data_IF_219473171931
#
_entry.id   IF_219473171931
#
_cell.length_a   1.000
_cell.length_b   1.000
_cell.length_c   1.000
_cell.angle_alpha   90.00
_cell.angle_beta   90.00
_cell.angle_gamma   90.00
#
_symmetry.space_group_name_H-M   'P 1'
#
loop_
_entity.id
_entity.type
_entity.pdbx_description
1 polymer ?
#
# COMPACT_ATOMS: atom_id res chain seq x y z
N UNK A 1 26.99 -2.02 56.28
CA UNK A 1 26.89 -3.60 56.35
C UNK A 1 27.51 -3.91 55.24
N UNK A 2 29.32 -4.53 56.00
CA UNK A 2 30.06 -4.45 55.03
C UNK A 2 29.93 -5.56 53.48
N UNK A 3 30.14 -5.18 52.02
CA UNK A 3 29.67 -5.80 51.16
C UNK A 3 30.79 -7.27 50.84
N UNK A 4 31.77 -6.96 51.96
CA UNK A 4 32.98 -8.15 52.06
C UNK A 4 32.67 -9.80 52.71
N UNK A 5 31.12 -9.29 53.01
CA UNK A 5 30.57 -10.88 53.29
C UNK A 5 29.78 -11.46 52.50
N UNK A 6 29.22 -11.31 51.23
CA UNK A 6 28.28 -11.65 50.19
C UNK A 6 28.99 -12.81 49.44
N UNK A 7 30.33 -12.80 49.38
CA UNK A 7 31.32 -13.63 48.22
C UNK A 7 32.22 -14.59 48.84
N UNK A 8 31.85 -15.46 50.01
CA UNK A 8 32.54 -16.73 50.09
C UNK A 8 32.61 -17.52 49.06
N UNK A 9 33.13 -17.62 47.87
CA UNK A 9 32.84 -18.48 46.67
C UNK A 9 34.02 -19.19 46.50
N UNK A 10 33.83 -20.42 46.30
CA UNK A 10 34.82 -21.83 46.40
C UNK A 10 35.31 -21.41 44.90
N UNK A 11 36.86 -22.47 44.37
CA UNK A 11 37.37 -21.93 43.23
C UNK A 11 36.62 -22.40 42.63
N UNK A 12 35.64 -23.47 42.58
CA UNK A 12 34.08 -23.94 41.59
C UNK A 12 33.36 -23.38 41.20
N UNK A 13 32.82 -21.78 42.35
CA UNK A 13 31.68 -21.43 41.91
C UNK A 13 32.64 -19.93 40.68
N UNK A 14 33.60 -19.61 41.43
CA UNK A 14 34.19 -18.74 40.18
C UNK A 14 34.76 -19.39 38.82
N UNK A 15 34.97 -20.34 38.50
CA UNK A 15 35.06 -20.76 37.69
C UNK A 15 33.81 -21.13 36.88
N UNK A 16 32.17 -21.50 37.78
CA UNK A 16 31.05 -21.68 36.81
C UNK A 16 31.02 -20.15 35.91
N UNK A 17 31.40 -19.12 37.00
CA UNK A 17 30.98 -17.81 36.35
C UNK A 17 31.68 -17.39 35.64
N UNK A 18 33.12 -17.93 35.57
CA UNK A 18 33.62 -17.19 34.26
C UNK A 18 33.82 -17.83 33.03
N UNK A 19 32.84 -19.16 33.06
CA UNK A 19 32.23 -19.72 31.68
C UNK A 19 31.30 -19.14 31.70
N UNK A 20 30.13 -18.47 32.56
CA UNK A 20 29.31 -18.06 32.20
C UNK A 20 29.17 -16.46 31.53
N UNK A 21 29.84 -16.01 32.20
CA UNK A 21 30.62 -14.36 31.57
C UNK A 21 31.77 -14.75 29.72
N UNK A 22 32.31 -15.86 29.73
CA UNK A 22 33.08 -15.68 28.58
C UNK A 22 31.23 -15.99 27.66
N UNK A 23 30.52 -17.11 27.81
CA UNK A 23 29.54 -17.53 26.91
C UNK A 23 28.71 -16.23 26.90
N UNK A 24 28.37 -15.19 27.69
CA UNK A 24 27.73 -14.14 27.67
C UNK A 24 28.68 -13.53 26.84
N UNK A 25 29.98 -12.82 26.60
CA UNK A 25 30.60 -11.99 26.02
C UNK A 25 30.30 -12.91 24.08
N UNK A 26 30.60 -14.11 24.32
CA UNK A 26 30.37 -14.90 22.61
C UNK A 26 29.14 -14.08 22.51
N UNK A 27 27.87 -14.60 23.12
CA UNK A 27 26.77 -14.23 22.18
C UNK A 27 26.73 -12.68 21.83
N UNK A 28 26.94 -11.89 22.30
CA UNK A 28 27.19 -10.35 22.40
C UNK A 28 27.84 -10.16 21.17
N UNK A 29 28.96 -10.76 21.31
CA UNK A 29 29.35 -10.52 19.47
C UNK A 29 28.88 -10.95 18.66
N UNK A 30 27.98 -12.58 18.55
CA UNK A 30 27.29 -13.36 17.33
C UNK A 30 26.52 -11.95 17.47
N UNK A 31 25.68 -11.45 18.32
CA UNK A 31 24.26 -10.85 17.48
C UNK A 31 24.99 -9.85 17.07
N UNK A 32 26.18 -8.75 17.84
CA UNK A 32 26.74 -7.61 16.69
C UNK A 32 27.08 -8.28 15.02
N UNK A 33 27.70 -8.76 15.01
CA UNK A 33 27.67 -9.92 13.27
C UNK A 33 26.54 -10.17 13.00
N UNK A 34 25.69 -10.56 13.68
CA UNK A 34 24.04 -10.53 12.95
C UNK A 34 23.42 -9.51 12.47
N UNK A 35 23.60 -8.14 13.71
CA UNK A 35 23.25 -6.77 13.54
C UNK A 35 23.77 -6.31 12.28
N UNK A 36 24.86 -6.06 11.86
CA UNK A 36 25.53 -5.81 10.76
C UNK A 36 25.10 -6.19 9.81
N UNK A 37 24.97 -7.68 9.23
CA UNK A 37 25.03 -8.57 8.48
C UNK A 37 23.71 -8.09 7.99
N UNK A 38 22.74 -7.80 8.94
CA UNK A 38 21.23 -7.90 8.91
C UNK A 38 21.15 -6.00 7.66
N UNK A 39 21.69 -5.35 8.58
CA UNK A 39 21.77 -3.86 8.00
C UNK A 39 22.40 -3.86 6.78
N UNK A 40 23.17 -4.99 6.06
CA UNK A 40 23.94 -5.03 4.82
C UNK A 40 22.72 -5.58 3.78
N UNK A 41 22.39 -6.45 4.11
CA UNK A 41 21.40 -7.41 3.79
C UNK A 41 20.24 -6.25 3.31
N UNK A 42 19.73 -4.86 4.20
CA UNK A 42 18.24 -4.10 3.90
C UNK A 42 18.66 -3.31 3.72
N UNK A 43 20.31 -3.08 2.83
CA UNK A 43 20.93 -1.85 2.27
C UNK A 43 20.05 -2.40 0.53
N UNK A 44 18.95 -2.72 0.24
CA UNK A 44 18.51 -2.62 -0.62
C UNK A 44 19.65 -2.20 -2.01
N UNK A 45 20.26 -3.19 -2.51
CA UNK A 45 20.72 -2.41 -3.48
C UNK A 45 19.87 -1.64 -4.55
N UNK A 46 19.59 -0.36 -4.72
CA UNK A 46 18.96 0.49 -5.38
C UNK A 46 19.36 0.44 -6.91
N UNK A 47 18.60 -0.85 -7.71
CA UNK A 47 18.65 -1.37 -8.67
C UNK A 47 18.06 -0.43 -9.37
N UNK A 48 17.84 0.60 -10.00
CA UNK A 48 17.60 1.29 -10.65
C UNK A 48 15.90 0.80 -11.47
N UNK A 49 14.97 0.45 -10.20
CA UNK A 49 13.63 0.09 -11.14
C UNK A 49 13.08 1.62 -12.13
N UNK A 50 13.46 1.01 -13.37
CA UNK A 50 13.23 1.76 -14.40
C UNK A 50 11.32 1.83 -13.75
N UNK A 51 10.58 3.23 -14.24
CA UNK A 51 9.16 3.22 -13.86
C UNK A 51 8.43 2.41 -14.39
N UNK A 52 7.65 1.65 -14.04
CA UNK A 52 6.90 0.73 -14.38
C UNK A 52 6.01 1.12 -15.35
N UNK A 53 6.17 0.95 -16.59
CA UNK A 53 5.34 1.41 -18.11
C UNK A 53 3.71 1.86 -17.46
N UNK A 54 3.58 2.77 -17.07
CA UNK A 54 2.15 3.16 -17.16
C UNK A 54 1.38 2.94 -17.79
N UNK A 55 0.72 1.75 -18.11
CA UNK A 55 -0.73 1.77 -19.18
C UNK A 55 -1.52 2.14 -19.13
N UNK A 56 -1.31 3.92 -19.71
CA UNK A 56 -2.74 4.19 -20.26
C UNK A 56 -3.30 3.87 -21.17
N UNK A 57 -4.93 3.93 -21.55
CA UNK A 57 -5.36 3.90 -22.59
C UNK A 57 -4.79 4.98 -23.48
N UNK A 58 -4.37 4.66 -24.78
CA UNK A 58 -4.04 5.03 -26.14
C UNK A 58 -5.04 6.05 -26.44
N UNK A 59 -5.68 7.03 -27.08
CA UNK A 59 -6.40 7.59 -28.08
C UNK A 59 -7.26 5.83 -29.25
N UNK A 60 -6.42 5.26 -29.67
CA UNK A 60 -6.99 4.30 -30.26
C UNK A 60 -8.15 3.39 -29.51
N UNK A 61 -7.50 2.71 -28.63
CA UNK A 61 -7.74 2.08 -27.38
C UNK A 61 -9.25 2.82 -26.92
N UNK A 62 -9.62 4.11 -26.93
CA UNK A 62 -10.53 4.75 -26.26
C UNK A 62 -11.76 4.84 -27.29
N UNK A 63 -11.23 4.45 -28.97
CA UNK A 63 -12.16 4.53 -29.91
C UNK A 63 -12.71 3.10 -29.38
N UNK A 64 -12.11 2.84 -29.18
CA UNK A 64 -12.84 0.76 -29.18
C UNK A 64 -13.67 0.95 -28.22
N UNK A 65 -12.91 1.11 -26.87
CA UNK A 65 -13.83 1.28 -25.66
C UNK A 65 -15.57 1.97 -25.36
N UNK A 66 -15.10 3.45 -26.27
CA UNK A 66 -16.68 3.95 -26.62
C UNK A 66 -17.46 3.24 -27.63
N UNK A 67 -17.12 2.56 -28.45
CA UNK A 67 -18.20 1.73 -29.01
C UNK A 67 -18.39 0.35 -28.59
N UNK A 68 -17.69 -0.45 -27.70
CA UNK A 68 -18.50 -1.24 -27.08
C UNK A 68 -19.13 -1.03 -25.89
N UNK A 69 -19.17 0.45 -24.89
CA UNK A 69 -20.01 1.06 -24.34
C UNK A 69 -20.85 1.23 -24.89
N UNK A 70 -21.23 1.95 -26.19
CA UNK A 70 -22.46 1.70 -27.10
C UNK A 70 -23.44 0.40 -27.32
N UNK A 71 -22.21 -0.42 -27.17
CA UNK A 71 -23.23 -1.45 -27.58
C UNK A 71 -23.79 -2.61 -26.64
N UNK A 72 -23.00 -2.18 -25.21
CA UNK A 72 -23.08 -2.58 -23.74
C UNK A 72 -25.00 -1.70 -23.65
N UNK A 73 -24.72 -0.75 -23.70
CA UNK A 73 -26.05 -0.19 -23.53
C UNK A 73 -26.95 -0.62 -24.12
N UNK A 74 -26.72 -1.01 -25.22
CA UNK A 74 -27.77 -1.88 -25.71
C UNK A 74 -28.41 -3.15 -25.32
N UNK A 75 -27.20 -4.10 -24.16
CA UNK A 75 -27.58 -5.29 -24.32
C UNK A 75 -27.81 -4.95 -22.89
N UNK A 76 -27.19 -4.21 -22.19
CA UNK A 76 -27.15 -4.21 -20.45
C UNK A 76 -27.11 -2.47 -20.51
N UNK A 77 -28.52 -1.99 -20.18
CA UNK A 77 -28.30 -0.65 -20.43
C UNK A 77 -27.95 -0.35 -18.95
N UNK A 78 -27.94 -0.97 -17.58
CA UNK A 78 -27.17 -0.63 -16.08
C UNK A 78 -25.84 -0.63 -16.58
N UNK A 79 -25.33 -1.88 -16.53
CA UNK A 79 -23.82 -2.11 -16.77
C UNK A 79 -23.08 -1.08 -18.11
N UNK A 80 -23.78 -0.46 -18.99
CA UNK A 80 -23.55 0.25 -20.33
C UNK A 80 -23.38 1.14 -19.91
N UNK A 81 -24.56 1.87 -19.02
CA UNK A 81 -24.18 3.29 -18.43
C UNK A 81 -23.06 3.32 -17.41
N UNK A 82 -22.96 2.45 -16.14
CA UNK A 82 -22.19 2.43 -15.04
C UNK A 82 -20.56 2.61 -15.79
N UNK A 83 -20.30 1.69 -17.00
CA UNK A 83 -18.93 1.78 -17.70
C UNK A 83 -18.99 3.06 -18.25
N UNK A 84 -19.91 3.41 -18.67
CA UNK A 84 -19.82 4.78 -19.46
C UNK A 84 -19.46 6.21 -17.95
N UNK A 85 -20.06 6.02 -17.49
CA UNK A 85 -19.49 7.00 -16.00
C UNK A 85 -18.25 6.83 -15.52
N UNK A 86 -17.84 5.40 -15.20
CA UNK A 86 -16.45 5.67 -15.12
C UNK A 86 -15.68 6.01 -16.40
N UNK A 87 -15.59 5.91 -17.00
CA UNK A 87 -14.75 6.22 -18.87
C UNK A 87 -14.50 7.84 -18.43
N UNK A 88 -15.77 8.42 -18.19
CA UNK A 88 -15.84 9.94 -18.36
C UNK A 88 -15.56 10.73 -17.12
N UNK A 89 -15.69 10.49 -15.78
CA UNK A 89 -15.35 10.76 -14.64
C UNK A 89 -14.30 10.43 -14.13
N UNK A 90 -13.80 9.03 -14.23
CA UNK A 90 -12.27 8.92 -13.57
C UNK A 90 -12.48 8.45 -12.29
N UNK A 91 -13.92 8.19 -12.21
CA UNK A 91 -13.95 7.90 -10.29
C UNK A 91 -14.00 6.52 -10.60
N UNK A 92 -13.30 5.58 -9.02
CA UNK A 92 -13.12 4.43 -8.68
C UNK A 92 -14.65 3.34 -8.70
N UNK A 93 -14.84 2.62 -9.19
CA UNK A 93 -16.17 1.77 -8.98
C UNK A 93 -16.76 2.14 -8.46
N UNK A 94 -16.12 1.72 -6.66
CA UNK A 94 -16.79 2.06 -5.52
C UNK A 94 -17.17 3.09 -5.04
N UNK A 95 -16.90 4.40 -5.77
CA UNK A 95 -17.39 5.57 -5.03
C UNK A 95 -18.53 5.88 -5.99
N UNK A 96 -18.45 5.47 -7.33
CA UNK A 96 -19.88 5.21 -8.10
C UNK A 96 -21.02 4.59 -7.74
N UNK A 97 -20.87 3.13 -7.06
CA UNK A 97 -21.77 2.44 -6.22
C UNK A 97 -22.55 2.89 -5.23
N UNK A 98 -21.52 3.81 -4.73
CA UNK A 98 -22.23 4.64 -3.13
C UNK A 98 -23.14 5.81 -3.82
N UNK A 99 -23.01 6.60 -4.71
CA UNK A 99 -23.94 7.44 -5.37
C UNK A 99 -25.27 7.12 -4.72
N UNK A 100 -25.94 8.23 -3.84
CA UNK A 100 -27.82 7.99 -3.86
C UNK A 100 -27.86 9.26 -4.71
N UNK A 101 -29.33 9.13 -5.06
CA UNK A 101 -30.06 10.36 -5.83
C UNK A 101 -30.11 11.42 -5.06
N UNK A 102 -29.46 12.03 -3.82
CA UNK A 102 -29.77 13.06 -2.94
C UNK A 102 -28.23 13.53 -3.76
N UNK A 103 -27.05 12.79 -4.18
CA UNK A 103 -26.00 13.53 -4.67
C UNK A 103 -26.28 13.94 -6.16
N UNK A 104 -27.07 13.54 -7.05
CA UNK A 104 -27.00 13.93 -8.30
C UNK A 104 -28.11 15.36 -8.29
N UNK A 105 -27.70 16.33 -8.84
CA UNK A 105 -28.07 17.70 -9.01
C UNK A 105 -28.21 17.91 -10.63
N UNK A 106 -29.58 18.52 -10.67
CA UNK A 106 -29.66 19.00 -11.87
C UNK A 106 -28.99 20.88 -12.12
N UNK A 107 -28.45 20.95 -13.63
CA UNK A 107 -27.77 22.29 -13.27
C UNK A 107 -28.23 22.85 -14.98
N UNK A 108 -29.05 24.13 -14.90
CA UNK A 108 -29.60 24.35 -15.66
C UNK A 108 -28.38 25.36 -16.66
N UNK A 109 -27.86 24.67 -18.29
CA UNK A 109 -26.87 26.25 -18.52
C UNK A 109 -27.92 27.04 -18.99
N UNK A 110 -27.12 27.67 -19.32
CA UNK A 110 -27.27 29.18 -19.68
C UNK A 110 -27.86 29.19 -21.14
N UNK A 111 -27.68 28.30 -22.13
CA UNK A 111 -28.17 27.56 -23.59
C UNK A 111 -29.49 26.69 -23.09
N UNK A 112 -30.03 26.73 -22.45
CA UNK A 112 -31.17 26.21 -21.64
C UNK A 112 -31.12 24.39 -21.63
N UNK A 113 -30.02 24.13 -21.83
CA UNK A 113 -29.48 22.83 -21.92
C UNK A 113 -29.40 21.71 -20.25
N UNK A 114 -29.94 21.27 -19.76
CA UNK A 114 -30.16 20.69 -18.91
C UNK A 114 -28.92 19.46 -18.65
N UNK A 115 -28.10 20.52 -17.61
CA UNK A 115 -26.72 19.39 -16.87
C UNK A 115 -27.06 18.78 -16.02
N UNK A 116 -26.36 17.54 -15.76
CA UNK A 116 -26.37 16.68 -14.60
C UNK A 116 -24.96 16.74 -13.97
N UNK A 117 -24.75 17.04 -12.51
CA UNK A 117 -23.56 16.82 -11.81
C UNK A 117 -23.92 15.63 -10.68
N UNK A 118 -22.71 15.06 -10.65
CA UNK A 118 -22.76 13.69 -9.30
C UNK A 118 -21.94 13.99 -8.74
N UNK A 119 -22.26 14.04 -7.51
CA UNK A 119 -21.12 14.32 -6.07
C UNK A 119 -20.78 13.21 -5.65
N UNK A 120 -19.36 13.01 -5.73
CA UNK A 120 -18.77 11.77 -5.36
C UNK A 120 -18.28 11.70 -4.03
N UNK A 121 -17.88 10.65 -3.31
CA UNK A 121 -16.96 11.04 -2.14
C UNK A 121 -15.95 10.29 -2.27
N UNK A 122 -14.53 10.82 -2.00
CA UNK A 122 -13.40 10.32 -2.51
C UNK A 122 -13.15 9.66 -1.44
#
# INVERSE_FOLDING_TARGET
>A
MDINNYLNLNKGDTDFFLKIFKDYLKVIDENKILKNTLKNSTKTKKENLKPSPKFYITPKTSKLIEKCIKQLKQIDPISGWFVHLLSISGCRGTEIQKVKMEDITTLRSETGEILYNIKVNV
#
